data_IF_426899659077
#
_entry.id   IF_426899659077
#
_cell.length_a   1.000
_cell.length_b   1.000
_cell.length_c   1.000
_cell.angle_alpha   90.00
_cell.angle_beta   90.00
_cell.angle_gamma   90.00
#
_symmetry.space_group_name_H-M   'P 1'
#
loop_
_entity.id
_entity.type
_entity.pdbx_description
1 polymer ?
#
# COMPACT_ATOMS: atom_id res chain seq x y z
N UNK A 1 -34.63 -67.45 -11.18
CA UNK A 1 -33.58 -66.85 -11.24
C UNK A 1 -33.46 -65.93 -12.30
N UNK A 2 -33.61 -64.87 -12.07
CA UNK A 2 -33.71 -63.65 -13.13
C UNK A 2 -32.19 -62.42 -12.76
N UNK A 3 -31.94 -62.14 -13.40
CA UNK A 3 -30.63 -61.19 -12.99
C UNK A 3 -31.52 -59.57 -13.07
N UNK A 4 -30.79 -58.69 -11.94
CA UNK A 4 -31.72 -57.67 -12.08
C UNK A 4 -30.57 -56.61 -13.08
N UNK A 5 -30.98 -55.73 -13.66
CA UNK A 5 -30.79 -55.21 -14.81
C UNK A 5 -30.54 -53.77 -13.64
N UNK A 6 -29.34 -53.22 -13.94
CA UNK A 6 -28.97 -51.81 -12.94
C UNK A 6 -28.99 -50.55 -14.62
N UNK A 7 -29.92 -50.28 -13.63
CA UNK A 7 -30.24 -48.80 -14.36
C UNK A 7 -28.93 -47.81 -14.86
N UNK A 8 -28.16 -46.57 -15.71
CA UNK A 8 -27.49 -45.57 -16.05
C UNK A 8 -27.29 -45.13 -14.94
N UNK A 9 -26.79 -44.16 -14.00
CA UNK A 9 -26.42 -43.31 -13.54
C UNK A 9 -25.90 -42.08 -14.66
N UNK A 10 -27.30 -41.03 -14.02
CA UNK A 10 -27.21 -39.65 -15.03
C UNK A 10 -26.04 -39.17 -14.37
N UNK A 11 -24.77 -38.90 -15.05
CA UNK A 11 -23.91 -37.79 -14.77
C UNK A 11 -24.19 -35.72 -14.94
N UNK A 12 -24.34 -35.93 -13.56
CA UNK A 12 -24.90 -34.29 -13.43
C UNK A 12 -22.99 -33.65 -14.00
N UNK A 13 -23.48 -32.84 -15.22
CA UNK A 13 -22.18 -31.83 -15.11
C UNK A 13 -22.26 -30.34 -14.28
N UNK A 14 -21.14 -30.80 -13.48
CA UNK A 14 -20.65 -29.76 -12.84
C UNK A 14 -20.31 -28.14 -13.28
N UNK A 15 -21.49 -27.65 -13.23
CA UNK A 15 -21.30 -26.11 -13.47
C UNK A 15 -20.08 -25.42 -13.03
N UNK A 16 -19.09 -25.33 -13.72
CA UNK A 16 -17.51 -24.47 -13.82
C UNK A 16 -17.88 -22.94 -13.03
N UNK A 17 -18.51 -23.05 -11.59
CA UNK A 17 -18.27 -21.76 -11.05
C UNK A 17 -16.59 -21.27 -10.16
N UNK A 18 -16.85 -20.23 -11.22
CA UNK A 18 -15.06 -19.05 -10.76
C UNK A 18 -15.37 -19.34 -9.58
N UNK A 19 -14.00 -19.88 -8.66
CA UNK A 19 -14.39 -20.00 -6.80
C UNK A 19 -13.35 -18.58 -6.87
N UNK A 20 -14.74 -17.65 -6.01
CA UNK A 20 -14.45 -16.94 -4.84
C UNK A 20 -13.45 -17.31 -3.94
N UNK A 21 -12.45 -17.17 -3.56
CA UNK A 21 -11.40 -17.74 -2.67
C UNK A 21 -12.03 -17.28 -1.67
N UNK A 22 -12.42 -18.46 -0.80
CA UNK A 22 -12.78 -18.32 0.47
C UNK A 22 -11.85 -17.54 1.50
N UNK A 23 -12.28 -16.34 1.33
CA UNK A 23 -10.92 -15.50 2.55
C UNK A 23 -11.10 -16.34 3.96
N UNK A 24 -9.96 -16.77 4.18
CA UNK A 24 -9.78 -17.07 5.63
C UNK A 24 -10.18 -15.92 6.44
N UNK A 25 -10.78 -16.16 8.10
CA UNK A 25 -10.99 -15.36 8.85
C UNK A 25 -9.53 -14.64 9.39
N UNK A 26 -8.74 -15.16 9.51
CA UNK A 26 -7.32 -14.10 9.68
C UNK A 26 -6.86 -13.40 8.52
N UNK A 27 -6.96 -13.70 7.34
CA UNK A 27 -6.72 -13.01 6.33
C UNK A 27 -7.50 -11.51 6.29
N UNK A 28 -8.84 -11.92 6.68
CA UNK A 28 -10.22 -10.78 6.76
C UNK A 28 -10.15 -9.74 7.80
N UNK A 29 -9.11 -10.72 8.98
CA UNK A 29 -8.87 -9.76 10.20
C UNK A 29 -7.72 -8.83 9.87
N UNK A 30 -6.78 -9.41 9.02
CA UNK A 30 -5.44 -8.70 8.62
C UNK A 30 -5.37 -7.64 8.05
N UNK A 31 -6.56 -7.75 7.13
CA UNK A 31 -6.78 -6.69 6.01
C UNK A 31 -7.92 -5.96 6.55
N UNK A 32 -8.60 -6.22 7.35
CA UNK A 32 -9.07 -4.76 8.46
C UNK A 32 -8.41 -3.93 8.90
N UNK A 33 -7.43 -5.04 10.18
CA UNK A 33 -6.70 -4.38 11.08
C UNK A 33 -5.52 -3.73 10.48
N UNK A 34 -5.24 -3.80 9.16
CA UNK A 34 -3.92 -2.91 8.18
C UNK A 34 -5.15 -2.02 7.60
N UNK A 35 -6.14 -1.81 7.27
CA UNK A 35 -6.62 -0.49 7.10
C UNK A 35 -6.54 0.54 8.26
N UNK A 36 -7.18 -0.04 8.99
CA UNK A 36 -7.29 0.75 10.45
C UNK A 36 -6.20 1.32 10.75
N UNK A 37 -5.35 0.74 10.80
CA UNK A 37 -3.93 1.35 11.70
C UNK A 37 -3.32 2.23 10.07
N UNK A 38 -3.86 2.32 8.83
CA UNK A 38 -3.03 3.15 7.62
C UNK A 38 -4.07 4.03 7.92
N UNK A 39 -5.68 4.21 8.49
CA UNK A 39 -6.80 5.31 8.51
C UNK A 39 -5.96 6.17 9.65
N UNK A 40 -5.09 6.04 10.46
CA UNK A 40 -4.73 6.22 12.08
C UNK A 40 -5.86 5.80 13.35
N UNK A 41 -6.65 5.37 12.72
CA UNK A 41 -8.01 4.42 13.77
C UNK A 41 -6.87 4.06 15.51
N UNK A 42 -5.53 3.80 15.30
CA UNK A 42 -4.87 3.54 16.49
C UNK A 42 -3.30 4.42 16.41
N UNK A 43 -2.90 4.85 17.29
CA UNK A 43 -1.99 5.78 17.49
C UNK A 43 -0.48 5.47 17.44
N UNK A 44 0.01 5.71 16.54
CA UNK A 44 1.47 4.96 16.96
C UNK A 44 2.32 4.77 18.33
N UNK A 45 2.40 4.23 18.73
CA UNK A 45 2.73 3.49 19.76
C UNK A 45 1.67 2.62 20.72
N UNK A 46 0.03 2.61 20.35
CA UNK A 46 -0.28 2.22 20.99
C UNK A 46 -1.05 0.75 21.15
N UNK A 47 -0.98 -0.04 22.39
CA UNK A 47 -1.17 -1.07 23.00
C UNK A 47 -2.08 -1.28 22.41
N UNK A 48 -1.91 -3.03 21.78
CA UNK A 48 -3.26 -3.81 20.97
C UNK A 48 -3.28 -4.73 21.67
N UNK A 49 -4.92 -4.55 22.57
CA UNK A 49 -5.41 -5.57 23.53
C UNK A 49 -6.13 -6.80 22.49
N UNK A 50 -5.85 -7.64 23.06
CA UNK A 50 -6.50 -9.03 22.23
C UNK A 50 -8.25 -8.88 22.46
N UNK A 51 -8.24 -8.78 23.77
CA UNK A 51 -9.37 -8.44 23.76
C UNK A 51 -10.83 -7.81 23.61
N UNK A 52 -10.03 -6.80 23.23
CA UNK A 52 -10.30 -5.40 22.46
C UNK A 52 -10.47 -5.46 20.83
N UNK A 53 -9.67 -6.16 19.91
CA UNK A 53 -9.70 -6.48 19.11
C UNK A 53 -10.78 -7.13 18.59
N UNK A 54 -10.90 -8.41 19.40
CA UNK A 54 -11.37 -9.68 19.48
C UNK A 54 -13.12 -9.14 19.69
N UNK A 55 -13.30 -7.76 19.79
CA UNK A 55 -14.90 -7.07 19.94
C UNK A 55 -15.05 -6.28 18.84
N UNK A 56 -14.09 -5.86 18.08
CA UNK A 56 -14.09 -5.36 17.40
C UNK A 56 -13.86 -6.07 15.86
N UNK A 57 -13.31 -7.08 15.98
CA UNK A 57 -13.00 -7.79 14.58
C UNK A 57 -13.71 -9.11 14.46
N UNK A 58 -14.56 -9.70 15.78
CA UNK A 58 -14.91 -11.04 15.51
C UNK A 58 -13.91 -11.87 15.79
N UNK A 59 -14.42 -13.47 15.98
CA UNK A 59 -13.37 -14.31 15.81
C UNK A 59 -13.06 -14.84 17.11
N UNK A 60 -12.09 -15.72 17.33
CA UNK A 60 -11.20 -16.48 18.46
C UNK A 60 -9.63 -15.27 18.42
N UNK A 61 -8.95 -15.78 19.39
CA UNK A 61 -7.82 -15.22 19.63
C UNK A 61 -6.79 -15.63 18.74
N UNK A 62 -6.71 -17.08 18.15
CA UNK A 62 -5.68 -17.50 17.22
C UNK A 62 -5.50 -16.77 15.75
N UNK A 63 -6.91 -16.46 15.13
CA UNK A 63 -6.67 -15.93 14.24
C UNK A 63 -6.22 -14.27 14.32
N UNK A 64 -6.65 -13.73 15.32
CA UNK A 64 -5.85 -12.34 15.67
C UNK A 64 -4.74 -12.34 15.81
N UNK A 65 -3.97 -13.35 16.20
CA UNK A 65 -2.49 -13.66 16.44
C UNK A 65 -2.25 -13.75 15.42
N UNK A 66 -2.34 -14.16 14.60
CA UNK A 66 -2.06 -14.75 12.96
C UNK A 66 -1.88 -13.51 12.35
N UNK A 67 -2.86 -12.51 12.46
CA UNK A 67 -2.89 -11.01 11.62
C UNK A 67 -1.90 -10.41 12.45
N UNK A 68 -1.90 -10.17 13.75
CA UNK A 68 -0.61 -9.23 14.35
C UNK A 68 0.44 -9.77 14.26
N UNK A 69 0.60 -11.10 13.77
CA UNK A 69 2.32 -11.44 13.54
C UNK A 69 2.82 -11.42 11.99
N UNK A 70 1.52 -11.42 10.87
CA UNK A 70 2.00 -10.82 9.77
C UNK A 70 2.11 -9.24 9.55
N UNK A 71 1.53 -8.85 10.45
CA UNK A 71 1.44 -7.20 10.74
C UNK A 71 2.74 -6.46 11.14
N UNK A 72 3.26 -7.37 12.64
CA UNK A 72 4.76 -7.58 12.43
C UNK A 72 5.96 -8.12 11.93
N UNK A 73 5.76 -8.71 10.49
CA UNK A 73 6.46 -9.18 9.73
C UNK A 73 6.47 -8.13 8.62
N UNK A 74 5.34 -7.14 8.72
CA UNK A 74 5.50 -5.67 7.72
C UNK A 74 5.88 -4.61 8.58
N UNK A 75 6.36 -5.23 10.06
CA UNK A 75 6.74 -3.57 10.97
C UNK A 75 5.82 -2.73 10.92
N UNK A 76 4.64 -3.15 10.93
CA UNK A 76 3.71 -2.39 11.27
C UNK A 76 2.83 -2.16 12.84
N UNK A 77 3.43 -3.91 13.66
CA UNK A 77 3.21 -3.90 14.78
C UNK A 77 4.45 -4.63 15.56
N UNK A 78 4.63 -4.52 17.03
CA UNK A 78 6.00 -4.38 17.42
C UNK A 78 5.34 -4.96 18.70
N UNK A 79 5.84 -6.53 18.82
CA UNK A 79 5.62 -7.47 20.33
C UNK A 79 6.37 -6.39 21.71
N UNK A 80 5.75 -6.30 22.80
CA UNK A 80 6.15 -6.18 24.04
C UNK A 80 7.05 -7.30 25.05
N UNK A 81 8.07 -6.74 25.77
CA UNK A 81 8.18 -7.64 27.11
C UNK A 81 7.31 -8.54 27.52
N UNK A 82 6.12 -7.82 27.38
CA UNK A 82 5.13 -8.86 28.41
C UNK A 82 4.15 -9.56 27.57
N UNK A 83 4.83 -10.08 26.41
CA UNK A 83 3.99 -11.07 25.47
C UNK A 83 2.66 -10.09 24.57
N UNK A 84 2.58 -8.69 24.89
CA UNK A 84 1.73 -7.72 24.56
C UNK A 84 2.01 -7.44 22.66
N UNK A 85 1.02 -7.07 21.91
CA UNK A 85 1.08 -6.07 20.68
C UNK A 85 1.03 -4.90 20.93
N UNK A 86 1.75 -4.18 19.72
CA UNK A 86 2.02 -2.22 19.90
C UNK A 86 1.98 -2.12 18.46
N UNK A 87 1.00 -1.13 17.87
CA UNK A 87 1.42 -0.40 17.20
C UNK A 87 3.02 0.04 17.09
N UNK A 88 3.55 0.02 15.97
CA UNK A 88 5.10 0.65 16.15
C UNK A 88 4.93 1.73 15.88
N UNK A 89 5.78 2.78 16.56
CA UNK A 89 6.28 4.65 16.93
C UNK A 89 6.26 4.51 15.20
N UNK A 90 6.23 5.62 15.50
CA UNK A 90 6.63 6.79 13.60
C UNK A 90 8.19 7.22 14.57
N UNK A 91 9.26 6.64 13.56
CA UNK A 91 10.67 6.75 13.98
C UNK A 91 10.89 8.01 12.45
N UNK A 92 11.52 9.18 12.72
CA UNK A 92 12.41 10.32 11.27
C UNK A 92 13.06 9.15 10.71
N UNK A 93 14.11 8.75 11.60
CA UNK A 93 15.54 8.00 11.53
C UNK A 93 14.82 7.11 11.10
N UNK A 94 13.73 5.65 11.00
CA UNK A 94 13.19 4.77 10.06
C UNK A 94 12.98 5.10 8.96
N UNK A 95 12.01 6.40 8.87
CA UNK A 95 11.67 6.94 7.35
C UNK A 95 12.51 7.06 6.53
N UNK A 96 13.31 7.80 7.23
CA UNK A 96 14.50 7.96 6.12
C UNK A 96 15.42 6.57 5.32
N UNK A 97 15.81 5.76 6.56
CA UNK A 97 16.37 4.81 6.13
C UNK A 97 15.58 3.70 4.79
N UNK A 98 14.29 3.97 5.44
CA UNK A 98 13.46 3.00 4.47
C UNK A 98 13.18 3.59 2.82
N UNK A 99 13.09 4.79 3.16
CA UNK A 99 12.83 6.00 2.13
C UNK A 99 14.54 5.86 0.66
N UNK A 100 15.58 5.57 1.71
CA UNK A 100 16.66 5.65 0.59
C UNK A 100 17.03 4.30 0.31
N UNK A 101 16.49 2.78 0.75
CA UNK A 101 16.22 1.76 0.51
C UNK A 101 15.24 1.59 -0.31
N UNK A 102 14.34 2.09 -0.67
CA UNK A 102 13.02 2.51 -1.39
C UNK A 102 13.45 2.67 -2.71
N UNK A 103 14.88 3.90 -2.44
CA UNK A 103 14.93 4.72 -3.95
C UNK A 103 16.14 3.42 -4.61
N UNK A 104 16.91 2.77 -3.44
CA UNK A 104 17.85 1.88 -4.47
C UNK A 104 17.05 0.70 -5.06
N UNK A 105 16.22 0.17 -4.41
CA UNK A 105 15.31 -0.63 -5.07
C UNK A 105 14.39 -0.75 -6.20
N UNK A 106 13.72 0.44 -6.04
CA UNK A 106 12.49 0.90 -7.14
C UNK A 106 13.35 1.38 -8.54
N UNK A 107 14.26 2.64 -8.44
CA UNK A 107 15.53 3.18 -9.13
C UNK A 107 15.72 1.87 -9.94
N UNK A 108 16.75 0.40 -9.37
CA UNK A 108 16.85 -0.42 -10.22
C UNK A 108 15.81 -1.44 -10.96
N UNK A 109 15.26 -1.73 -9.82
CA UNK A 109 13.48 -2.20 -10.95
C UNK A 109 13.00 -1.26 -12.27
N UNK A 110 13.17 0.45 -11.94
CA UNK A 110 13.01 1.10 -12.72
C UNK A 110 13.18 0.86 -14.44
N UNK A 111 14.92 0.80 -13.93
CA UNK A 111 15.91 1.00 -14.94
C UNK A 111 15.60 -0.87 -15.78
N UNK A 112 15.46 -1.95 -14.80
CA UNK A 112 14.43 -3.15 -15.56
C UNK A 112 13.68 -2.82 -16.32
N UNK A 113 12.77 -2.17 -15.60
CA UNK A 113 11.74 -2.18 -16.29
C UNK A 113 11.04 -1.45 -18.23
N UNK A 114 12.14 0.01 -17.95
CA UNK A 114 12.50 0.62 -18.90
C UNK A 114 13.26 -0.03 -20.22
N UNK A 115 14.05 -1.05 -19.64
CA UNK A 115 14.37 -2.18 -20.41
C UNK A 115 14.45 -3.24 -21.43
N UNK A 116 13.00 -3.66 -20.51
CA UNK A 116 12.38 -4.98 -20.68
C UNK A 116 10.58 -4.14 -21.22
N UNK A 117 10.14 -3.16 -21.78
CA UNK A 117 9.05 -2.75 -21.38
C UNK A 117 8.68 -2.36 -22.84
N UNK A 118 7.62 -3.44 -23.08
CA UNK A 118 6.70 -3.27 -24.16
C UNK A 118 5.60 -2.51 -24.24
N UNK A 119 4.68 -2.64 -25.37
CA UNK A 119 3.28 -1.81 -25.82
C UNK A 119 2.58 -1.83 -24.43
N UNK A 120 2.27 -3.44 -24.35
CA UNK A 120 1.37 -3.54 -23.28
C UNK A 120 1.65 -2.85 -21.77
N UNK A 121 3.05 -2.64 -21.47
CA UNK A 121 3.82 -1.97 -20.47
C UNK A 121 3.18 -0.85 -20.16
N UNK A 122 3.72 -0.23 -21.75
CA UNK A 122 2.95 1.61 -21.74
C UNK A 122 1.68 1.45 -21.92
N UNK A 123 0.93 0.80 -21.92
CA UNK A 123 -0.63 0.86 -21.79
C UNK A 123 -1.13 1.29 -20.63
N UNK A 124 -0.58 -0.09 -19.80
CA UNK A 124 -0.89 -0.16 -18.41
C UNK A 124 -0.46 1.07 -17.33
N UNK A 125 0.72 1.53 -17.79
CA UNK A 125 1.46 2.64 -16.98
C UNK A 125 0.61 4.17 -17.33
N UNK A 126 -0.09 4.02 -18.31
CA UNK A 126 -0.67 5.15 -19.00
C UNK A 126 -1.94 5.12 -18.04
N UNK A 127 -2.90 3.85 -17.95
CA UNK A 127 -4.11 4.03 -17.82
C UNK A 127 -3.48 4.24 -16.36
N UNK A 128 -2.79 3.35 -15.54
CA UNK A 128 -2.53 3.84 -13.98
C UNK A 128 -2.39 4.87 -13.50
N UNK A 129 -2.06 5.97 -14.35
CA UNK A 129 -1.24 6.95 -14.26
C UNK A 129 -3.00 7.94 -14.43
N UNK A 130 -3.19 7.95 -15.77
CA UNK A 130 -5.32 8.86 -15.71
C UNK A 130 -5.49 7.97 -14.83
N UNK A 131 -5.89 6.97 -14.26
CA UNK A 131 -6.83 6.72 -12.88
C UNK A 131 -5.95 7.14 -12.04
N UNK A 132 -5.35 7.69 -11.42
CA UNK A 132 -4.61 8.22 -10.07
C UNK A 132 -4.63 9.44 -10.39
N UNK A 133 -4.36 10.28 -11.55
CA UNK A 133 -4.88 11.48 -11.84
C UNK A 133 -6.62 11.95 -11.47
N UNK A 134 -7.17 11.07 -12.10
CA UNK A 134 -8.86 11.07 -11.59
C UNK A 134 -8.96 10.92 -9.96
N UNK A 135 -8.04 10.23 -9.32
CA UNK A 135 -8.67 10.17 -7.96
C UNK A 135 -7.95 10.92 -7.01
N UNK A 136 -6.99 11.39 -7.56
CA UNK A 136 -6.37 12.91 -6.76
C UNK A 136 -7.69 14.61 -7.43
N UNK A 137 -7.82 14.64 -8.02
CA UNK A 137 -8.97 15.53 -8.55
C UNK A 137 -10.25 15.21 -7.99
N UNK A 138 -10.57 14.17 -7.01
CA UNK A 138 -11.96 13.82 -6.06
C UNK A 138 -11.58 13.70 -5.32
N UNK A 139 -10.50 13.30 -4.83
CA UNK A 139 -9.82 13.40 -3.27
C UNK A 139 -10.51 15.32 -3.12
N UNK A 140 -9.18 16.25 -4.13
CA UNK A 140 -9.14 17.65 -4.26
C UNK A 140 -10.53 18.45 -3.99
N UNK A 141 -11.47 17.48 -4.67
CA UNK A 141 -12.92 18.26 -4.85
C UNK A 141 -14.22 17.59 -3.47
N UNK A 142 -13.32 16.61 -2.89
CA UNK A 142 -14.16 16.07 -1.54
C UNK A 142 -14.17 16.87 -0.49
N UNK A 143 -15.51 17.12 0.52
CA UNK A 143 -15.27 17.22 1.47
C UNK A 143 -13.96 16.92 2.70
N UNK A 144 -13.36 17.82 3.13
CA UNK A 144 -11.93 17.40 3.95
C UNK A 144 -12.16 16.22 4.62
N UNK A 145 -11.12 15.30 4.05
CA UNK A 145 -10.87 13.98 4.60
C UNK A 145 -12.04 13.25 4.35
N UNK A 146 -12.28 12.66 3.38
CA UNK A 146 -13.09 11.50 3.34
C UNK A 146 -12.35 10.35 2.98
N UNK A 147 -12.40 9.34 4.37
CA UNK A 147 -11.49 8.18 4.15
C UNK A 147 -11.65 7.29 2.83
N UNK A 148 -12.86 7.50 2.47
CA UNK A 148 -12.84 6.35 1.21
C UNK A 148 -12.26 7.27 -0.06
N UNK A 149 -12.09 8.19 -0.35
CA UNK A 149 -11.32 9.04 -1.30
C UNK A 149 -10.31 8.70 -1.16
N UNK A 150 -9.54 8.96 -0.33
CA UNK A 150 -7.76 8.73 0.28
C UNK A 150 -7.44 7.83 0.53
N UNK A 151 -8.76 6.31 1.08
CA UNK A 151 -8.15 4.99 0.37
C UNK A 151 -7.93 4.92 -1.42
N UNK A 152 -8.69 5.05 -2.30
CA UNK A 152 -8.78 5.16 -3.72
C UNK A 152 -7.80 5.66 -3.98
N UNK A 153 -7.61 6.90 -3.53
CA UNK A 153 -6.20 7.97 -3.95
C UNK A 153 -5.47 6.78 -3.84
N UNK A 154 -4.76 6.39 -2.69
CA UNK A 154 -3.22 5.67 -2.24
C UNK A 154 -3.42 4.50 -3.11
N UNK A 155 -4.37 3.84 -3.20
CA UNK A 155 -4.70 2.73 -4.06
C UNK A 155 -3.95 2.78 -5.59
N UNK A 156 -4.72 4.06 -6.13
CA UNK A 156 -4.18 4.63 -7.72
C UNK A 156 -2.19 4.76 -7.59
N UNK A 157 -2.14 5.55 -6.40
CA UNK A 157 -0.97 5.59 -6.43
C UNK A 157 -0.03 4.58 -6.29
N UNK A 158 -0.28 3.33 -5.55
CA UNK A 158 0.38 2.21 -5.44
C UNK A 158 0.61 1.72 -7.07
N UNK A 159 -0.95 1.47 -7.46
CA UNK A 159 -0.89 1.23 -8.86
C UNK A 159 0.04 1.39 -10.29
N UNK A 160 0.02 3.06 -9.77
CA UNK A 160 0.90 3.91 -10.66
C UNK A 160 2.55 3.71 -10.38
N UNK A 161 3.06 3.31 -9.31
CA UNK A 161 4.59 3.16 -8.70
C UNK A 161 4.72 1.80 -9.30
N UNK A 162 3.88 0.76 -8.80
CA UNK A 162 3.92 -0.60 -9.33
C UNK A 162 3.75 -0.78 -10.97
N UNK A 163 3.08 -0.18 -11.45
CA UNK A 163 3.44 0.02 -13.16
C UNK A 163 4.52 0.07 -13.85
N UNK A 164 5.56 1.73 -13.11
CA UNK A 164 5.92 1.71 -13.18
C UNK A 164 7.58 0.60 -13.33
N UNK A 165 7.44 -0.24 -12.52
CA UNK A 165 8.75 -1.24 -12.39
C UNK A 165 7.97 -2.79 -12.56
N UNK A 166 6.91 -2.47 -13.06
CA UNK A 166 6.46 -4.03 -13.50
C UNK A 166 6.67 -4.61 -14.81
N UNK A 167 7.31 -4.65 -15.46
CA UNK A 167 8.71 -4.95 -16.25
C UNK A 167 9.63 -5.94 -15.82
N UNK A 168 9.91 -5.09 -14.86
CA UNK A 168 11.86 -5.24 -14.15
C UNK A 168 12.16 -6.82 -14.55
N UNK A 169 11.24 -7.91 -14.37
CA UNK A 169 11.09 -9.53 -14.52
C UNK A 169 12.00 -9.64 -13.60
N UNK A 170 11.96 -9.45 -12.12
CA UNK A 170 12.61 -9.30 -10.99
C UNK A 170 11.25 -9.67 -9.72
N UNK A 171 10.89 -10.81 -9.26
CA UNK A 171 10.01 -11.17 -8.34
C UNK A 171 10.55 -10.51 -6.69
N UNK A 172 11.98 -10.54 -6.72
CA UNK A 172 12.41 -10.33 -5.57
C UNK A 172 12.41 -8.71 -5.12
N UNK A 173 12.42 -7.69 -6.35
CA UNK A 173 12.48 -6.49 -6.69
C UNK A 173 11.00 -5.75 -6.52
N UNK A 174 9.99 -6.60 -6.93
CA UNK A 174 8.42 -6.50 -6.82
C UNK A 174 8.04 -6.57 -5.75
N UNK A 175 8.49 -7.93 -4.64
CA UNK A 175 8.16 -8.02 -3.65
C UNK A 175 8.40 -6.81 -2.10
N UNK A 176 10.00 -6.81 -2.86
CA UNK A 176 10.77 -5.75 -1.49
C UNK A 176 10.56 -4.07 -2.04
N UNK A 177 9.86 -3.61 -2.89
CA UNK A 177 9.60 -2.43 -3.30
C UNK A 177 7.78 -2.56 -3.00
N UNK A 178 6.96 -3.42 -2.96
CA UNK A 178 5.73 -3.94 -1.97
C UNK A 178 5.80 -3.52 -0.54
N UNK A 179 6.41 -4.07 -0.12
CA UNK A 179 6.94 -4.16 1.50
C UNK A 179 7.21 -2.64 1.76
N UNK A 180 8.48 -1.77 1.03
CA UNK A 180 9.01 -0.72 1.43
C UNK A 180 7.53 0.24 1.18
N UNK A 181 6.79 -0.22 -0.04
CA UNK A 181 5.84 0.84 -0.14
C UNK A 181 5.11 1.14 0.79
N UNK A 182 4.64 0.04 1.39
CA UNK A 182 3.74 0.09 2.92
C UNK A 182 4.29 0.18 3.57
N UNK A 183 5.87 0.56 3.91
CA UNK A 183 6.17 1.18 5.47
C UNK A 183 6.29 2.43 5.12
N UNK A 184 6.48 2.92 3.33
CA UNK A 184 6.54 4.40 3.36
C UNK A 184 5.25 5.41 3.49
N UNK A 185 4.08 4.63 2.96
CA UNK A 185 2.80 4.62 3.19
C UNK A 185 2.07 5.41 4.76
N UNK A 186 2.90 4.33 5.90
CA UNK A 186 2.32 4.89 6.78
C UNK A 186 2.76 6.27 7.34
N UNK A 187 3.98 6.78 7.24
CA UNK A 187 4.18 8.18 7.20
C UNK A 187 3.26 9.20 6.18
N UNK A 188 3.34 8.50 5.03
CA UNK A 188 2.90 9.43 4.06
C UNK A 188 1.28 9.81 4.14
N UNK A 189 0.50 9.13 4.95
CA UNK A 189 -1.11 9.59 4.79
C UNK A 189 -0.97 10.69 5.77
N UNK A 190 -0.39 10.07 7.10
CA UNK A 190 -1.11 11.35 8.10
C UNK A 190 -0.36 12.65 8.04
N UNK A 191 0.86 12.56 6.97
CA UNK A 191 1.72 13.76 6.63
C UNK A 191 1.14 14.26 5.82
N UNK A 192 0.24 13.75 4.52
CA UNK A 192 -0.74 14.59 3.79
C UNK A 192 -1.41 15.45 4.37
N UNK A 193 -2.54 14.25 5.78
CA UNK A 193 -3.51 14.91 5.98
C UNK A 193 -3.30 16.71 6.64
N UNK A 194 -2.16 16.53 6.79
CA UNK A 194 -1.15 17.77 7.64
C UNK A 194 -0.85 18.80 6.56
N UNK A 195 -0.34 18.54 5.85
CA UNK A 195 0.37 19.09 4.67
C UNK A 195 -0.79 20.01 4.41
N UNK A 196 -1.93 19.33 4.04
CA UNK A 196 -2.74 19.79 3.55
C UNK A 196 -3.93 21.39 4.07
N UNK A 197 -3.35 20.87 5.54
CA UNK A 197 -3.57 21.41 6.34
C UNK A 197 -2.91 23.32 6.43
N UNK A 198 -1.65 23.04 6.20
CA UNK A 198 -0.36 23.95 6.36
C UNK A 198 -0.08 24.40 4.68
N UNK A 199 -1.21 24.25 3.94
CA UNK A 199 -0.94 25.16 2.95
C UNK A 199 0.49 24.37 2.22
N UNK A 200 0.86 23.28 2.09
CA UNK A 200 2.47 23.41 1.05
C UNK A 200 1.69 23.12 -0.04
N UNK A 201 2.64 23.95 -1.21
CA UNK A 201 1.98 24.07 -2.16
C UNK A 201 3.21 22.74 -3.20
N UNK A 202 3.41 21.69 -2.96
CA UNK A 202 4.35 20.68 -3.74
C UNK A 202 2.96 19.98 -4.93
N UNK A 203 3.33 20.55 -6.10
CA UNK A 203 2.38 19.34 -7.18
C UNK A 203 3.09 17.96 -7.38
N UNK A 204 2.76 17.14 -6.31
CA UNK A 204 2.72 16.20 -6.98
C UNK A 204 2.30 15.51 -7.99
N UNK A 205 1.31 16.08 -8.81
CA UNK A 205 1.08 15.74 -10.10
C UNK A 205 1.35 15.85 -10.94
N UNK A 206 2.18 16.76 -11.14
CA UNK A 206 3.15 17.03 -12.16
C UNK A 206 4.48 16.68 -11.89
N UNK A 207 4.96 16.44 -11.07
CA UNK A 207 6.06 14.67 -10.76
C UNK A 207 6.00 13.93 -11.17
N UNK A 208 4.24 13.08 -11.15
CA UNK A 208 4.26 11.98 -11.73
C UNK A 208 4.09 11.97 -13.08
N UNK A 209 3.72 13.23 -13.76
CA UNK A 209 3.75 13.44 -15.02
C UNK A 209 5.09 13.19 -15.81
N UNK A 210 5.58 14.16 -15.16
CA UNK A 210 7.21 13.84 -15.54
C UNK A 210 7.89 12.68 -15.67
N UNK A 211 7.63 11.71 -14.74
CA UNK A 211 7.89 10.45 -14.47
C UNK A 211 7.28 9.52 -15.18
N UNK A 212 6.02 10.15 -15.80
CA UNK A 212 5.58 9.22 -16.97
C UNK A 212 5.93 9.76 -18.22
N UNK A 213 6.11 10.35 -18.49
CA UNK A 213 6.77 11.36 -19.71
C UNK A 213 8.32 11.01 -20.06
N UNK A 214 9.25 10.74 -18.78
CA UNK A 214 10.31 10.07 -19.03
C UNK A 214 10.71 8.59 -19.01
N UNK A 215 9.72 7.87 -18.53
CA UNK A 215 9.45 6.49 -18.38
C UNK A 215 8.97 6.09 -20.00
N UNK A 216 8.04 7.12 -20.36
CA UNK A 216 7.28 6.46 -21.84
C UNK A 216 8.26 6.73 -22.95
N UNK A 217 9.43 7.76 -22.64
CA UNK A 217 10.39 8.30 -23.21
C UNK A 217 11.35 7.07 -23.53
N UNK A 218 11.61 6.08 -22.50
CA UNK A 218 12.19 4.79 -22.45
C UNK A 218 13.57 5.57 -21.76
N UNK A 219 13.93 7.28 -21.31
CA UNK A 219 14.88 7.74 -20.55
C UNK A 219 15.01 7.26 -19.23
N UNK A 220 15.82 5.95 -18.99
CA UNK A 220 16.20 5.23 -17.74
C UNK A 220 17.22 6.14 -17.25
N UNK A 221 17.64 7.08 -17.27
CA UNK A 221 18.75 7.89 -16.54
C UNK A 221 17.74 8.93 -15.29
N UNK A 222 16.82 9.70 -16.96
CA UNK A 222 15.59 11.00 -16.44
C UNK A 222 15.08 10.26 -15.47
N UNK A 223 14.12 9.21 -15.66
CA UNK A 223 12.87 8.60 -15.15
C UNK A 223 13.78 7.95 -13.79
N UNK A 224 14.65 7.29 -13.79
CA UNK A 224 15.22 7.35 -12.07
C UNK A 224 15.67 7.86 -11.31
N UNK A 225 15.84 9.40 -11.90
CA UNK A 225 17.01 10.21 -11.45
C UNK A 225 15.21 11.13 -10.98
N UNK A 226 14.06 11.21 -11.06
CA UNK A 226 12.48 11.94 -10.86
C UNK A 226 12.35 11.00 -10.09
N UNK A 227 12.28 9.81 -10.10
CA UNK A 227 12.12 8.71 -9.05
C UNK A 227 12.36 8.96 -7.87
N UNK A 228 13.67 9.14 -7.89
CA UNK A 228 14.38 9.27 -6.73
C UNK A 228 14.52 10.49 -5.75
N UNK A 229 14.20 11.87 -6.89
CA UNK A 229 13.74 12.99 -6.44
C UNK A 229 12.55 13.02 -5.85
N UNK A 230 11.44 12.10 -6.31
CA UNK A 230 9.96 12.28 -5.91
C UNK A 230 10.04 11.61 -4.83
N UNK A 231 10.70 10.86 -4.18
CA UNK A 231 11.11 9.86 -2.66
C UNK A 231 11.62 10.84 -1.67
N UNK A 232 12.37 11.45 -2.31
CA UNK A 232 13.33 12.47 -1.27
C UNK A 232 12.52 13.52 -0.56
N UNK A 233 11.60 14.08 -1.61
CA UNK A 233 10.80 15.32 -1.11
C UNK A 233 9.87 14.79 -0.44
N UNK A 234 9.24 13.97 -0.63
CA UNK A 234 8.37 12.92 0.12
C UNK A 234 8.60 13.38 1.35
N UNK A 235 10.19 12.09 1.57
CA UNK A 235 10.63 12.07 2.78
C UNK A 235 10.98 13.59 4.04
N UNK A 236 10.64 14.43 2.97
CA UNK A 236 11.42 15.74 3.58
C UNK A 236 10.30 16.68 4.02
N UNK A 237 8.53 16.65 3.22
CA UNK A 237 7.55 16.85 3.65
C UNK A 237 7.22 15.92 5.08
N UNK A 238 7.53 14.87 5.13
CA UNK A 238 6.96 13.79 6.11
C UNK A 238 7.64 14.46 7.57
N UNK A 239 9.45 14.10 7.47
CA UNK A 239 10.49 15.03 8.04
C UNK A 239 9.60 16.16 9.02
N UNK A 240 9.47 17.16 7.76
CA UNK A 240 8.96 18.50 8.88
C UNK A 240 8.06 18.74 8.96
N UNK A 241 6.73 17.54 8.76
CA UNK A 241 5.53 17.23 9.91
C UNK A 241 5.55 16.87 10.96
N UNK A 242 6.45 15.55 11.12
CA UNK A 242 6.89 14.93 12.08
C UNK A 242 7.59 15.65 13.08
N UNK A 243 8.44 16.95 12.66
CA UNK A 243 9.33 17.93 13.74
C UNK A 243 8.52 19.10 14.34
N UNK A 244 7.25 19.18 14.32
CA UNK A 244 6.15 19.85 14.37
C UNK A 244 6.20 19.93 16.10
N UNK A 245 5.55 20.62 16.65
CA UNK A 245 5.56 20.69 18.11
C UNK A 245 4.16 19.91 18.82
N UNK A 246 3.61 18.57 19.17
CA UNK A 246 2.17 18.17 19.39
C UNK A 246 1.77 19.37 20.26
N UNK A 247 0.43 19.72 19.47
CA UNK A 247 -0.23 20.90 20.06
C UNK A 247 -0.52 22.14 18.20
N UNK A 248 0.21 22.26 17.69
CA UNK A 248 -0.24 22.82 16.71
C UNK A 248 -0.91 22.31 15.24
N UNK A 249 -0.77 20.83 15.49
CA UNK A 249 -1.57 20.19 14.60
C UNK A 249 -3.10 20.18 14.46
N UNK A 250 -4.24 20.87 15.21
CA UNK A 250 -5.34 21.02 15.75
C UNK A 250 -5.77 22.65 15.98
N UNK A 251 -5.37 23.12 14.90
CA UNK A 251 -6.13 25.03 15.39
C UNK A 251 -6.65 25.10 13.58
#
# INVERSE_FOLDING_TARGET
>A
MKPRIKAPREDAAADGGAGVEDITLSEHIYRQLRRDIMRGAFAPGQSLRLELLRQRYGGSFSPIREALNRLRSERMVITTTSRGFRIAPLSVEEMRDACETRILIDCDALRRSLANADDAWEARLVGAFHALALAARRADAAPALDPDHEDALEARHQEFHQALIGACRSPWLLDLSAQLYAQTERYRRPARAQAMAYGHERDVGDEHRALLDAAVARDAGRAAALLAAHYRETAQVIERILSLPEGQAAA
#
